data_IF_611461608112
#
_entry.id   IF_611461608112
#
_cell.length_a   1.000
_cell.length_b   1.000
_cell.length_c   1.000
_cell.angle_alpha   90.00
_cell.angle_beta   90.00
_cell.angle_gamma   90.00
#
_symmetry.space_group_name_H-M   'P 1'
#
loop_
_entity.id
_entity.type
_entity.pdbx_description
1 polymer ?
#
# COMPACT_ATOMS: atom_id res chain seq x y z
N UNK A 1 -38.94 12.76 -13.89
CA UNK A 1 -38.26 13.19 -12.44
C UNK A 1 -37.17 12.72 -12.61
N UNK A 2 -35.91 13.88 -11.80
CA UNK A 2 -35.01 13.92 -12.00
C UNK A 2 -33.96 12.75 -11.19
N UNK A 3 -33.31 11.96 -11.09
CA UNK A 3 -32.08 10.65 -10.86
C UNK A 3 -31.83 10.97 -8.98
N UNK A 4 -31.94 9.78 -8.85
CA UNK A 4 -31.60 9.66 -6.85
C UNK A 4 -30.32 9.97 -6.89
N UNK A 5 -30.05 10.11 -5.69
CA UNK A 5 -28.95 10.86 -4.88
C UNK A 5 -27.66 9.85 -4.95
N UNK A 6 -27.05 9.82 -5.20
CA UNK A 6 -25.27 9.11 -5.01
C UNK A 6 -25.38 8.21 -3.47
N UNK A 7 -25.52 7.53 -3.84
CA UNK A 7 -25.25 5.94 -2.21
C UNK A 7 -24.55 7.17 -1.28
N UNK A 8 -24.77 6.78 -0.02
CA UNK A 8 -23.79 7.16 0.97
C UNK A 8 -23.02 6.38 1.30
N UNK A 9 -21.75 6.87 0.99
CA UNK A 9 -20.28 6.44 1.66
C UNK A 9 -20.53 5.77 2.91
N UNK A 10 -20.67 4.98 3.04
CA UNK A 10 -20.69 4.21 4.49
C UNK A 10 -18.78 4.52 4.92
N UNK A 11 -18.42 5.42 6.08
CA UNK A 11 -17.29 5.28 6.96
C UNK A 11 -16.81 3.64 6.39
N UNK A 12 -15.62 4.01 5.80
CA UNK A 12 -15.28 2.13 5.84
C UNK A 12 -14.09 2.63 6.75
N UNK A 13 -13.02 1.34 7.52
CA UNK A 13 -12.73 1.42 8.50
C UNK A 13 -11.14 2.08 7.63
N UNK A 14 -11.07 2.18 6.37
CA UNK A 14 -10.13 2.82 5.08
C UNK A 14 -10.11 3.99 5.33
N UNK A 15 -10.98 4.56 6.28
CA UNK A 15 -10.94 6.67 5.88
C UNK A 15 -10.22 7.14 7.50
N UNK A 16 -9.69 7.99 7.35
CA UNK A 16 -8.37 8.64 7.98
C UNK A 16 -9.77 9.07 9.29
N UNK A 17 -9.59 9.15 10.54
CA UNK A 17 -10.32 9.89 11.80
C UNK A 17 -10.95 11.34 11.58
N UNK A 18 -9.56 11.97 10.66
CA UNK A 18 -10.18 13.47 10.67
C UNK A 18 -11.14 13.54 9.47
N UNK A 19 -11.08 13.01 8.66
CA UNK A 19 -11.87 12.88 7.90
C UNK A 19 -13.50 12.23 7.87
N UNK A 20 -13.53 11.38 9.00
CA UNK A 20 -14.61 11.20 9.78
C UNK A 20 -15.42 12.31 10.99
N UNK A 21 -14.45 12.34 11.68
CA UNK A 21 -14.83 14.03 12.30
C UNK A 21 -15.45 15.08 11.62
N UNK A 22 -14.92 15.19 10.86
CA UNK A 22 -15.09 16.26 9.11
C UNK A 22 -16.52 16.17 9.12
N UNK A 23 -16.85 14.70 8.69
CA UNK A 23 -18.00 14.56 8.14
C UNK A 23 -19.52 14.28 9.27
N UNK A 24 -19.12 14.02 10.33
CA UNK A 24 -20.13 14.09 11.58
C UNK A 24 -20.27 15.60 12.22
N UNK A 25 -19.10 16.19 11.83
CA UNK A 25 -19.36 17.52 11.90
C UNK A 25 -20.15 18.94 10.86
N UNK A 26 -20.58 18.17 9.39
CA UNK A 26 -20.99 18.62 8.59
C UNK A 26 -22.30 17.90 8.44
N UNK A 27 -22.72 16.82 8.92
CA UNK A 27 -23.51 16.29 8.74
C UNK A 27 -24.86 17.05 10.06
N UNK A 28 -23.78 17.74 11.07
CA UNK A 28 -25.02 18.32 11.81
C UNK A 28 -25.06 19.66 11.65
N UNK A 29 -24.68 20.37 10.21
CA UNK A 29 -25.10 21.16 9.64
C UNK A 29 -26.86 21.16 9.29
N UNK A 30 -27.18 22.90 9.60
CA UNK A 30 -28.87 22.89 8.59
C UNK A 30 -28.52 22.02 7.03
N UNK A 31 -29.77 21.62 6.56
CA UNK A 31 -29.97 20.93 5.17
C UNK A 31 -29.22 21.39 4.17
N UNK A 32 -29.43 23.02 4.13
CA UNK A 32 -28.76 23.70 3.18
C UNK A 32 -27.49 24.20 2.79
N UNK A 33 -26.34 24.06 3.76
CA UNK A 33 -25.28 24.43 3.64
C UNK A 33 -24.41 22.55 3.68
N UNK A 34 -25.08 22.05 4.30
CA UNK A 34 -24.81 20.23 4.25
C UNK A 34 -24.52 19.72 3.06
N UNK A 35 -25.99 20.31 1.86
CA UNK A 35 -26.18 20.04 0.63
C UNK A 35 -25.14 20.95 -0.37
N UNK A 36 -24.48 21.67 0.08
CA UNK A 36 -23.70 22.31 -0.54
C UNK A 36 -22.07 22.00 -0.40
N UNK A 37 -21.75 21.38 0.53
CA UNK A 37 -21.03 21.05 1.19
C UNK A 37 -20.32 19.52 0.96
N UNK A 38 -21.57 18.79 1.39
CA UNK A 38 -21.11 17.24 0.90
C UNK A 38 -20.58 16.20 -0.19
N UNK A 39 -20.87 17.37 -1.61
CA UNK A 39 -20.61 16.92 -2.48
C UNK A 39 -18.79 17.02 -2.19
N UNK A 40 -17.94 17.89 -2.30
CA UNK A 40 -16.95 18.42 -2.17
C UNK A 40 -15.88 17.23 -0.65
N UNK A 41 -16.94 17.39 0.36
CA UNK A 41 -16.52 16.38 0.77
C UNK A 41 -16.20 14.40 1.07
N UNK A 42 -17.11 14.17 -0.15
CA UNK A 42 -17.12 12.70 -0.84
C UNK A 42 -15.66 12.82 -1.63
N UNK A 43 -16.11 13.65 -2.13
CA UNK A 43 -14.74 13.67 -3.30
C UNK A 43 -13.34 13.77 -2.52
N UNK A 44 -13.33 14.52 -1.05
CA UNK A 44 -11.80 14.15 -0.49
C UNK A 44 -11.95 12.92 0.16
N UNK A 45 -13.00 12.50 0.65
CA UNK A 45 -12.86 10.84 1.03
C UNK A 45 -12.53 9.74 0.56
N UNK A 46 -12.87 10.09 -1.15
CA UNK A 46 -12.95 9.27 -2.21
C UNK A 46 -11.51 9.71 -2.31
N UNK A 47 -10.85 10.45 -2.25
CA UNK A 47 -9.10 10.48 -3.09
C UNK A 47 -8.14 10.29 -2.06
N UNK A 48 -8.28 10.64 -0.59
CA UNK A 48 -7.91 10.35 0.89
C UNK A 48 -7.81 8.79 0.73
N UNK A 49 -9.04 7.92 0.56
CA UNK A 49 -9.00 6.46 0.86
C UNK A 49 -8.20 6.18 -0.34
N UNK A 50 -8.48 6.00 -1.63
CA UNK A 50 -7.56 5.76 -2.52
C UNK A 50 -6.02 5.96 -2.88
N UNK A 51 -6.16 7.56 -2.14
CA UNK A 51 -4.39 7.37 -2.28
C UNK A 51 -4.29 6.20 -1.13
N UNK A 52 -4.49 6.13 0.34
CA UNK A 52 -4.13 5.23 1.13
C UNK A 52 -3.70 3.76 0.73
N UNK A 53 -5.03 3.29 -0.16
CA UNK A 53 -5.18 2.46 -0.96
C UNK A 53 -3.68 1.98 -1.95
N UNK A 54 -3.55 2.92 -2.88
CA UNK A 54 -2.31 3.05 -3.29
C UNK A 54 -0.69 2.99 -2.53
N UNK A 55 -0.67 3.59 -1.11
CA UNK A 55 0.53 3.57 -0.45
C UNK A 55 0.63 2.07 0.05
N UNK A 56 -0.88 1.76 0.02
CA UNK A 56 -0.32 0.13 0.89
C UNK A 56 0.27 -0.83 0.02
N UNK A 57 -0.44 -0.60 -1.13
CA UNK A 57 0.10 -1.09 -2.71
C UNK A 57 1.53 -1.30 -2.66
N UNK A 58 1.91 -0.49 -2.54
CA UNK A 58 3.69 0.45 -3.04
C UNK A 58 4.41 -0.33 -1.79
N UNK A 59 3.62 -0.19 -0.77
CA UNK A 59 4.57 -0.74 0.65
C UNK A 59 4.36 -2.23 0.76
N UNK A 60 3.27 -2.90 -0.03
CA UNK A 60 3.55 -4.32 -0.02
C UNK A 60 4.30 -4.67 -1.22
N UNK A 61 4.74 -4.11 -1.89
CA UNK A 61 5.94 -4.22 -3.41
C UNK A 61 6.80 -4.22 -2.96
N UNK A 62 6.91 -3.25 -1.97
CA UNK A 62 8.55 -2.98 -1.93
C UNK A 62 9.03 -3.88 -0.43
N UNK A 63 7.93 -4.72 0.30
CA UNK A 63 8.43 -5.74 1.30
C UNK A 63 8.61 -6.55 0.46
N UNK A 64 7.63 -7.01 -0.75
CA UNK A 64 7.92 -8.32 -1.06
C UNK A 64 9.53 -8.25 -2.10
N UNK A 65 9.58 -6.80 -2.26
CA UNK A 65 10.77 -6.42 -3.02
C UNK A 65 12.59 -6.64 -2.24
N UNK A 66 12.06 -6.37 -0.81
CA UNK A 66 13.02 -6.05 -0.03
C UNK A 66 13.59 -7.86 0.64
N UNK A 67 12.37 -8.24 0.61
CA UNK A 67 12.63 -9.81 0.49
C UNK A 67 13.21 -10.82 -0.58
N UNK A 68 13.39 -10.64 -1.76
CA UNK A 68 13.34 -11.34 -2.81
C UNK A 68 14.97 -10.17 -2.79
N UNK A 69 15.34 -9.97 -2.85
CA UNK A 69 16.90 -8.94 -2.09
C UNK A 69 17.26 -10.09 -1.31
N UNK A 70 16.92 -9.99 -0.52
CA UNK A 70 17.67 -11.22 1.06
C UNK A 70 17.64 -12.57 0.02
N UNK A 71 16.80 -13.52 -0.46
CA UNK A 71 16.73 -14.21 -1.27
C UNK A 71 17.85 -14.43 -2.57
N UNK A 72 18.06 -13.37 -3.13
CA UNK A 72 18.80 -13.35 -4.35
C UNK A 72 20.78 -13.28 -3.16
N UNK A 73 20.50 -12.70 -2.25
CA UNK A 73 21.65 -12.36 -1.39
C UNK A 73 22.52 -13.72 -1.03
N UNK A 74 20.84 -14.63 -0.41
CA UNK A 74 21.69 -15.93 0.26
C UNK A 74 22.27 -16.59 -1.50
N UNK A 75 21.54 -16.51 -2.01
CA UNK A 75 21.89 -17.42 -3.35
C UNK A 75 23.33 -17.32 -3.80
N UNK A 76 23.39 -16.26 -3.89
CA UNK A 76 24.79 -15.52 -4.25
C UNK A 76 25.37 -15.87 -3.32
N UNK A 77 25.59 -16.06 -1.91
CA UNK A 77 26.52 -16.65 -1.19
C UNK A 77 26.43 -18.39 -1.03
N UNK A 78 25.08 -19.06 -1.35
CA UNK A 78 25.76 -20.73 -1.45
C UNK A 78 26.23 -20.85 -2.64
N UNK A 79 25.75 -19.59 -3.98
CA UNK A 79 27.34 -20.71 -5.13
C UNK A 79 28.26 -19.82 -5.04
N UNK A 80 28.52 -19.02 -3.81
CA UNK A 80 30.04 -18.61 -3.68
C UNK A 80 30.98 -19.69 -3.14
N UNK A 81 30.26 -20.19 -1.86
CA UNK A 81 30.61 -21.43 -1.13
C UNK A 81 31.24 -22.45 -1.70
N UNK A 82 29.95 -22.55 -2.54
CA UNK A 82 29.85 -24.46 -3.82
C UNK A 82 31.02 -23.34 -4.49
N UNK A 83 31.59 -22.32 -5.11
CA UNK A 83 33.03 -22.52 -5.69
C UNK A 83 34.21 -22.67 -5.46
N UNK A 84 34.00 -22.29 -3.68
CA UNK A 84 35.14 -21.85 -3.38
C UNK A 84 35.56 -23.34 -2.70
N UNK A 85 34.50 -24.00 -2.69
CA UNK A 85 35.05 -25.17 -2.23
C UNK A 85 35.20 -26.44 -3.94
N UNK A 86 34.72 -26.71 -4.51
CA UNK A 86 35.30 -26.76 -5.92
C UNK A 86 36.88 -26.55 -6.41
N UNK A 87 36.70 -25.22 -6.59
CA UNK A 87 38.18 -24.95 -6.53
C UNK A 87 39.31 -25.59 -5.37
N UNK A 88 38.86 -25.56 -3.71
CA UNK A 88 39.81 -26.17 -2.81
C UNK A 88 40.29 -27.75 -3.66
N UNK A 89 38.70 -28.33 -3.94
CA UNK A 89 39.22 -29.86 -4.51
C UNK A 89 40.10 -29.60 -5.74
N UNK A 90 40.11 -28.92 -6.70
CA UNK A 90 40.80 -28.74 -7.80
C UNK A 90 42.51 -28.86 -7.73
N UNK A 91 42.06 -27.46 -6.88
CA UNK A 91 44.03 -27.51 -5.98
C UNK A 91 44.52 -28.87 -5.30
N UNK A 92 43.84 -29.37 -4.79
CA UNK A 92 43.84 -30.73 -3.92
C UNK A 92 44.52 -31.62 -5.14
N UNK A 93 43.77 -31.70 -5.72
CA UNK A 93 43.53 -32.75 -7.18
C UNK A 93 45.04 -32.42 -8.15
N UNK A 94 45.61 -31.63 -7.85
CA UNK A 94 46.58 -31.14 -8.57
C UNK A 94 46.47 -30.71 -10.21
N UNK A 95 44.78 -30.42 -10.26
CA UNK A 95 44.37 -29.92 -11.56
C UNK A 95 44.35 -28.38 -11.68
N UNK A 96 45.21 -27.46 -10.76
CA UNK A 96 44.92 -26.28 -10.52
C UNK A 96 46.77 -25.78 -10.15
#
# INVERSE_FOLDING_TARGET
MPKAIGNPVSPTEETPSELVEMAKAIDALPARYRDSVAPALQRVVECSTRRRRILNLVQEALSQLRLDMKYLIFDLEATRRERDQYKEMLEQDGRL
#
